data_IF_605972758957
#
_entry.id   IF_605972758957
#
_cell.length_a   1.000
_cell.length_b   1.000
_cell.length_c   1.000
_cell.angle_alpha   90.00
_cell.angle_beta   90.00
_cell.angle_gamma   90.00
#
_symmetry.space_group_name_H-M   'P 1'
#
loop_
_entity.id
_entity.type
_entity.pdbx_description
1 polymer ?
#
# COMPACT_ATOMS: atom_id res chain seq x y z
N UNK A 1 21.78 23.52 5.63
CA UNK A 1 20.81 22.68 6.58
C UNK A 1 20.20 21.75 5.51
N UNK A 2 20.48 20.61 6.23
CA UNK A 2 19.58 19.49 4.87
C UNK A 2 18.29 19.30 5.68
N UNK A 3 17.91 19.46 4.15
CA UNK A 3 16.06 19.14 4.35
C UNK A 3 15.57 17.78 3.59
N UNK A 4 16.56 17.04 4.91
CA UNK A 4 16.30 15.76 4.60
C UNK A 4 14.68 15.23 4.73
N UNK A 5 14.07 15.55 3.38
CA UNK A 5 12.33 15.48 2.83
C UNK A 5 12.73 13.85 3.25
N UNK A 6 11.60 13.06 4.37
CA UNK A 6 11.26 12.22 4.83
C UNK A 6 10.65 11.25 3.19
N UNK A 7 11.88 10.36 2.34
CA UNK A 7 11.79 9.89 1.42
C UNK A 7 10.53 8.97 1.47
N UNK A 8 9.11 9.78 1.66
CA UNK A 8 8.27 8.69 2.07
C UNK A 8 8.22 7.24 1.17
N UNK A 9 8.09 6.35 1.74
CA UNK A 9 8.33 5.15 1.41
C UNK A 9 7.41 4.30 0.27
N UNK A 10 7.45 4.80 -0.68
CA UNK A 10 6.57 4.40 -1.85
C UNK A 10 6.40 2.40 -1.85
N UNK A 11 5.25 2.11 -1.70
CA UNK A 11 4.98 1.09 -2.26
C UNK A 11 4.69 0.95 -3.66
N UNK A 12 5.02 0.17 -4.48
CA UNK A 12 4.97 -0.12 -6.05
C UNK A 12 3.27 -0.47 -6.38
N UNK A 13 2.25 -0.20 -5.47
CA UNK A 13 0.82 -0.30 -5.86
C UNK A 13 0.30 1.20 -5.20
N UNK A 14 -0.45 1.38 -6.07
CA UNK A 14 -1.52 2.55 -6.65
C UNK A 14 -2.80 2.63 -6.06
N UNK A 15 -3.24 3.76 -6.01
CA UNK A 15 -4.73 3.85 -5.34
C UNK A 15 -5.76 3.39 -6.32
N UNK A 16 -5.03 3.65 -7.69
CA UNK A 16 -6.08 2.54 -9.03
C UNK A 16 -5.73 1.22 -8.58
N UNK A 17 -4.63 0.51 -8.06
CA UNK A 17 -4.69 -0.75 -8.12
C UNK A 17 -5.75 -1.46 -7.19
N UNK A 18 -5.48 -0.68 -5.80
CA UNK A 18 -6.87 -0.64 -4.77
C UNK A 18 -8.00 -1.04 -5.52
N UNK A 19 -8.42 0.22 -5.72
CA UNK A 19 -9.91 0.32 -6.19
C UNK A 19 -10.47 -0.53 -7.61
N UNK A 20 -9.21 -1.04 -8.43
CA UNK A 20 -9.75 -2.27 -8.74
C UNK A 20 -9.84 -3.25 -8.13
N UNK A 21 -9.10 -3.70 -7.64
CA UNK A 21 -9.07 -5.22 -6.91
C UNK A 21 -10.52 -5.01 -5.78
N UNK A 22 -10.26 -4.33 -5.05
CA UNK A 22 -11.44 -4.22 -4.01
C UNK A 22 -13.23 -3.68 -4.27
N UNK A 23 -13.36 -2.93 -5.73
CA UNK A 23 -14.62 -2.52 -6.09
C UNK A 23 -14.39 -1.13 -5.27
N UNK A 24 -13.75 -0.26 -4.82
CA UNK A 24 -13.76 0.74 -4.13
C UNK A 24 -13.84 1.94 -4.64
N UNK A 25 -14.62 2.84 -4.82
CA UNK A 25 -14.60 4.21 -4.85
C UNK A 25 -13.25 4.72 -4.86
N UNK A 26 -12.98 5.89 -5.36
CA UNK A 26 -12.10 6.85 -4.67
C UNK A 26 -12.17 7.71 -3.52
N UNK A 27 -11.40 7.34 -2.48
CA UNK A 27 -11.45 7.76 -0.60
C UNK A 27 -10.33 7.35 0.00
N UNK A 28 -11.08 8.19 1.26
CA UNK A 28 -9.69 7.67 2.07
C UNK A 28 -9.94 6.34 2.68
N UNK A 29 -10.54 5.35 2.34
CA UNK A 29 -10.11 3.86 2.10
C UNK A 29 -9.01 3.65 1.58
N UNK A 30 -8.88 3.84 0.29
CA UNK A 30 -7.88 3.38 -0.39
C UNK A 30 -6.76 3.99 0.09
N UNK A 31 -6.61 5.42 0.83
CA UNK A 31 -5.26 5.84 1.63
C UNK A 31 -5.36 5.17 2.79
N UNK A 32 -6.25 4.34 3.62
CA UNK A 32 -5.48 3.20 4.85
C UNK A 32 -5.32 2.08 4.15
N UNK A 33 -5.66 1.44 3.25
CA UNK A 33 -5.26 0.40 2.62
C UNK A 33 -3.75 0.56 2.13
N UNK A 34 -3.25 1.32 1.68
CA UNK A 34 -2.52 1.90 1.23
C UNK A 34 -1.17 1.89 2.47
N UNK A 35 -1.80 2.98 3.33
CA UNK A 35 -1.02 3.21 4.41
C UNK A 35 -0.32 1.76 5.27
N UNK A 36 -1.18 0.35 5.51
CA UNK A 36 -1.48 -0.87 6.06
C UNK A 36 -0.22 -1.16 5.48
N UNK A 37 0.15 -1.32 3.83
CA UNK A 37 0.52 -1.93 3.16
C UNK A 37 1.86 -1.41 3.04
N UNK A 38 1.73 -0.34 3.01
CA UNK A 38 3.27 0.74 3.93
C UNK A 38 3.94 0.22 4.83
N UNK A 39 3.18 -0.22 6.12
CA UNK A 39 3.46 -0.63 7.14
C UNK A 39 3.91 -1.60 7.35
N UNK A 40 3.50 -2.87 6.60
CA UNK A 40 3.90 -3.87 6.48
C UNK A 40 4.94 -4.07 5.94
N UNK A 41 5.37 -3.49 4.96
CA UNK A 41 6.90 -3.35 4.54
C UNK A 41 7.24 -3.22 5.13
N UNK A 42 7.36 -1.24 5.52
CA UNK A 42 8.13 -1.12 6.81
C UNK A 42 8.60 -2.03 8.01
N UNK A 43 8.12 -2.97 8.73
CA UNK A 43 8.01 -4.06 9.48
C UNK A 43 8.36 -4.92 9.06
N UNK A 44 8.70 -5.12 7.58
CA UNK A 44 9.69 -5.86 7.19
C UNK A 44 8.29 -7.58 6.72
N UNK A 45 7.70 -7.62 6.96
CA UNK A 45 6.22 -8.58 7.00
C UNK A 45 6.14 -8.73 5.60
N UNK A 46 6.08 -7.64 4.16
CA UNK A 46 6.12 -7.61 3.59
C UNK A 46 7.20 -7.13 2.56
N UNK A 47 7.46 -8.13 1.17
CA UNK A 47 8.49 -7.09 0.57
C UNK A 47 8.03 -5.95 -0.21
N UNK A 48 8.77 -5.23 -0.29
CA UNK A 48 8.10 -3.71 -1.31
C UNK A 48 8.35 -4.11 -2.95
N UNK A 49 7.41 -5.54 -3.02
CA UNK A 49 7.29 -6.16 -4.42
C UNK A 49 5.96 -5.86 -4.84
N UNK A 50 5.43 -5.71 -6.16
CA UNK A 50 4.11 -5.31 -6.36
C UNK A 50 3.43 -6.52 -5.94
N UNK A 51 3.89 -7.56 -6.81
CA UNK A 51 3.14 -9.08 -7.18
C UNK A 51 3.09 -9.30 -5.52
N UNK A 52 3.82 -9.20 -4.54
CA UNK A 52 3.93 -9.76 -3.31
C UNK A 52 2.58 -9.18 -2.91
N UNK A 53 2.84 -7.40 -2.62
CA UNK A 53 1.39 -6.88 -1.98
C UNK A 53 0.04 -6.44 -2.96
N UNK A 54 0.22 -7.09 -3.86
CA UNK A 54 -1.05 -7.54 -4.78
C UNK A 54 -2.16 -9.07 -4.28
N UNK A 55 -0.83 -9.78 -4.13
CA UNK A 55 -1.54 -11.30 -3.60
C UNK A 55 -1.78 -11.25 -2.22
N UNK A 56 -1.49 -10.45 -1.46
CA UNK A 56 -1.84 -9.99 0.00
C UNK A 56 -3.73 -9.11 0.06
N UNK A 57 -3.37 -7.96 -0.84
CA UNK A 57 -4.41 -7.48 -0.75
C UNK A 57 -5.30 -8.35 -1.00
N UNK A 58 -5.24 -9.32 -2.18
CA UNK A 58 -6.45 -10.72 -2.87
C UNK A 58 -7.12 -11.13 -1.98
N UNK A 59 -5.70 -11.83 -0.83
CA UNK A 59 -6.10 -12.53 0.08
C UNK A 59 -6.81 -12.32 1.41
N UNK A 60 -6.66 -11.18 1.67
CA UNK A 60 -6.59 -10.20 2.69
C UNK A 60 -7.99 -9.38 2.79
N UNK A 61 -9.37 -9.99 2.15
CA UNK A 61 -9.81 -8.59 2.19
C UNK A 61 -10.57 -7.69 2.92
N UNK A 62 -10.13 -8.15 4.30
CA UNK A 62 -10.04 -6.82 5.54
C UNK A 62 -9.48 -6.34 6.02
N UNK A 63 -8.48 -6.26 5.14
CA UNK A 63 -6.79 -5.00 5.49
C UNK A 63 -7.68 -3.27 5.49
#
# INVERSE_FOLDING_TARGET
MLEETPSRMRIPVSGRDVMRLRGLPPGPEVGRIKAALEELVLDGTLPPDRDALMTYLREHPAL
#
